data_IF_397866867937
#
_entry.id   IF_397866867937
#
_cell.length_a   1.000
_cell.length_b   1.000
_cell.length_c   1.000
_cell.angle_alpha   90.00
_cell.angle_beta   90.00
_cell.angle_gamma   90.00
#
_symmetry.space_group_name_H-M   'P 1'
#
loop_
_entity.id
_entity.type
_entity.pdbx_description
1 polymer ?
#
# COMPACT_ATOMS: atom_id res chain seq x y z
N UNK A 1 -3.70 10.16 -1.68
CA UNK A 1 -3.77 9.47 -3.26
C UNK A 1 -2.16 8.30 -3.37
N UNK A 2 -3.39 7.34 -3.80
CA UNK A 2 -2.47 6.09 -4.23
C UNK A 2 -1.61 5.92 -5.59
N UNK A 3 -1.79 6.35 -6.31
CA UNK A 3 -1.55 6.13 -7.84
C UNK A 3 -0.14 7.08 -7.99
N UNK A 4 0.26 8.04 -6.97
CA UNK A 4 0.86 9.53 -7.39
C UNK A 4 2.85 8.96 -7.59
N UNK A 5 2.87 7.37 -6.91
CA UNK A 5 4.40 7.58 -7.20
C UNK A 5 4.81 6.40 -8.51
N UNK A 6 3.49 6.32 -8.82
CA UNK A 6 3.65 5.72 -10.01
C UNK A 6 2.45 6.33 -11.62
N UNK A 7 2.54 7.88 -11.34
CA UNK A 7 1.44 8.45 -12.14
C UNK A 7 1.82 8.31 -13.40
N UNK A 8 2.99 8.56 -14.14
CA UNK A 8 3.91 8.11 -15.12
C UNK A 8 3.35 6.75 -15.99
N UNK A 9 2.62 6.27 -15.46
CA UNK A 9 2.01 4.89 -15.96
C UNK A 9 0.56 4.80 -16.42
N UNK A 10 -0.08 6.50 -15.94
CA UNK A 10 -1.20 6.37 -16.27
C UNK A 10 -1.30 7.45 -17.35
N UNK A 11 -0.19 8.40 -17.30
CA UNK A 11 -0.48 9.24 -18.26
C UNK A 11 0.14 9.21 -19.45
N UNK A 12 -0.70 9.92 -20.65
CA UNK A 12 -0.24 9.75 -22.02
C UNK A 12 -0.43 10.90 -22.47
N UNK A 13 0.34 11.76 -23.64
CA UNK A 13 1.39 12.65 -23.58
C UNK A 13 0.79 13.74 -22.32
N UNK A 14 -0.44 14.81 -22.43
CA UNK A 14 -0.70 15.50 -21.29
C UNK A 14 -2.14 15.10 -20.10
N UNK A 15 -3.01 13.91 -20.74
CA UNK A 15 -3.96 13.30 -20.01
C UNK A 15 -3.89 12.03 -19.32
N UNK A 16 -4.37 12.46 -18.56
CA UNK A 16 -3.97 11.33 -16.81
C UNK A 16 -5.54 10.46 -17.11
N UNK A 17 -5.32 8.89 -17.76
CA UNK A 17 -6.13 8.18 -17.95
C UNK A 17 -7.33 7.66 -16.48
N UNK A 18 -8.25 8.54 -16.15
CA UNK A 18 -9.31 8.26 -14.95
C UNK A 18 -9.36 6.87 -14.09
N UNK A 19 -9.43 5.79 -15.90
CA UNK A 19 -9.88 4.26 -15.96
C UNK A 19 -9.05 3.66 -15.48
N UNK A 20 -7.62 3.70 -16.14
CA UNK A 20 -6.59 2.95 -15.45
C UNK A 20 -6.06 3.13 -13.97
N UNK A 21 -6.05 4.45 -13.81
CA UNK A 21 -6.13 4.85 -12.64
C UNK A 21 -6.96 4.28 -11.48
N UNK A 22 -8.08 3.88 -11.90
CA UNK A 22 -9.32 3.63 -10.62
C UNK A 22 -8.88 2.21 -10.67
N UNK A 23 -8.83 1.46 -11.86
CA UNK A 23 -8.42 0.03 -12.29
C UNK A 23 -7.42 -0.42 -10.94
N UNK A 24 -6.38 0.54 -11.10
CA UNK A 24 -4.85 -0.29 -10.07
C UNK A 24 -5.54 0.15 -8.69
N UNK A 25 -6.27 1.69 -8.42
CA UNK A 25 -6.64 1.66 -7.57
C UNK A 25 -7.71 0.73 -6.54
N UNK A 26 -8.66 0.14 -7.36
CA UNK A 26 -9.70 -0.91 -6.88
C UNK A 26 -8.68 -2.45 -6.75
N UNK A 27 -7.34 -2.57 -7.90
CA UNK A 27 -6.51 -3.76 -7.67
C UNK A 27 -5.87 -3.82 -6.29
N UNK A 28 -5.92 -2.46 -6.01
CA UNK A 28 -4.29 -2.29 -4.89
C UNK A 28 -5.67 -2.57 -3.27
N UNK A 29 -6.53 -1.63 -3.30
CA UNK A 29 -7.39 -1.99 -2.43
C UNK A 29 -7.86 -3.61 -1.78
N UNK A 30 -8.30 -4.29 -3.09
CA UNK A 30 -8.23 -5.61 -3.48
C UNK A 30 -6.74 -6.41 -2.17
N UNK A 31 -5.90 -6.21 -3.56
CA UNK A 31 -5.19 -6.93 -2.61
C UNK A 31 -4.46 -6.92 -1.24
N UNK A 32 -4.48 -5.73 -0.87
CA UNK A 32 -3.71 -5.11 0.70
C UNK A 32 -5.15 -5.26 1.55
N UNK A 33 -5.84 -5.33 0.76
CA UNK A 33 -7.34 -5.67 1.91
C UNK A 33 -7.27 -4.44 2.59
N UNK A 34 -7.49 -3.36 1.70
CA UNK A 34 -7.70 -1.79 2.53
C UNK A 34 -9.13 -1.40 2.50
N UNK A 35 -9.35 -1.41 3.70
CA UNK A 35 -11.05 -1.68 3.98
C UNK A 35 -11.51 0.12 3.77
N UNK A 36 -11.89 0.13 3.17
CA UNK A 36 -12.40 1.33 2.69
C UNK A 36 -14.01 1.22 1.99
N UNK A 37 -14.68 2.41 2.69
CA UNK A 37 -16.44 2.27 1.98
C UNK A 37 -16.24 3.31 0.19
N UNK A 38 -15.66 3.93 0.30
CA UNK A 38 -15.34 4.41 -1.00
C UNK A 38 -13.88 4.71 -1.57
N UNK A 39 -13.10 4.29 -2.51
CA UNK A 39 -11.96 4.17 -2.71
C UNK A 39 -11.40 6.06 -3.04
N UNK A 40 -12.33 6.75 -3.19
CA UNK A 40 -12.13 8.13 -3.09
C UNK A 40 -12.24 9.18 -1.94
N UNK A 41 -12.56 8.46 -1.03
CA UNK A 41 -12.50 8.71 0.35
C UNK A 41 -10.93 9.21 0.78
N UNK A 42 -10.54 10.31 1.52
CA UNK A 42 -9.81 11.11 1.65
C UNK A 42 -8.24 9.85 3.18
N UNK A 43 -7.68 9.60 2.38
CA UNK A 43 -6.62 8.85 3.30
C UNK A 43 -6.96 9.51 4.64
N UNK A 44 -6.49 9.96 5.07
CA UNK A 44 -6.30 11.00 6.44
C UNK A 44 -7.50 10.45 7.57
N UNK A 45 -8.77 9.94 6.69
CA UNK A 45 -10.15 9.42 7.40
C UNK A 45 -9.87 7.89 8.13
N UNK A 46 -8.89 7.43 7.30
CA UNK A 46 -9.03 6.16 7.38
C UNK A 46 -8.18 5.63 8.65
N UNK A 47 -8.51 4.45 9.18
CA UNK A 47 -7.45 4.14 10.62
C UNK A 47 -6.26 3.66 10.32
N UNK A 48 -5.08 4.01 11.04
CA UNK A 48 -3.69 3.90 10.91
C UNK A 48 -3.23 2.60 10.06
N UNK A 49 -3.57 1.66 10.46
CA UNK A 49 -3.44 0.37 9.49
C UNK A 49 -4.08 0.27 8.21
N UNK A 50 -4.92 0.90 7.64
CA UNK A 50 -5.51 1.20 6.29
C UNK A 50 -4.64 2.54 5.67
N UNK A 51 -4.36 3.27 6.70
CA UNK A 51 -3.09 4.53 6.15
C UNK A 51 -1.83 3.50 5.34
N UNK A 52 -1.13 3.07 6.65
CA UNK A 52 -0.04 2.33 6.16
C UNK A 52 -0.19 1.40 4.97
N UNK A 53 -1.30 0.34 5.11
CA UNK A 53 -1.49 -0.32 3.91
C UNK A 53 -1.53 0.72 2.57
N UNK A 54 -2.21 2.00 2.00
CA UNK A 54 -2.35 2.79 1.09
C UNK A 54 -0.67 3.48 1.04
N UNK A 55 -0.08 3.46 1.93
CA UNK A 55 1.34 3.92 1.33
C UNK A 55 2.02 2.79 1.03
N UNK A 56 2.07 1.62 1.62
CA UNK A 56 2.74 -0.11 1.14
C UNK A 56 1.97 -0.06 -0.56
N UNK A 57 0.68 0.56 -0.86
CA UNK A 57 0.06 0.35 -1.94
C UNK A 57 0.88 1.09 -2.86
N UNK A 58 1.51 2.33 -2.92
CA UNK A 58 1.66 3.60 -3.63
C UNK A 58 3.05 3.17 -4.41
N UNK A 59 4.08 2.42 -3.01
CA UNK A 59 5.51 1.52 -3.40
C UNK A 59 5.08 0.69 -4.08
N UNK A 60 4.01 -0.86 -4.14
CA UNK A 60 4.10 -1.67 -4.95
C UNK A 60 3.52 -1.61 -6.32
N UNK A 61 2.85 0.06 -6.57
CA UNK A 61 2.62 0.41 -8.00
C UNK A 61 3.60 0.80 -8.70
N UNK A 62 4.72 1.29 -8.15
CA UNK A 62 5.95 1.12 -8.95
C UNK A 62 6.89 -0.49 -9.48
N UNK A 63 5.97 -1.20 -9.27
CA UNK A 63 6.32 -2.51 -9.73
C UNK A 63 7.70 -2.92 -8.98
N UNK A 64 8.19 -2.64 -7.67
CA UNK A 64 9.75 -3.10 -7.09
C UNK A 64 9.49 -4.58 -7.13
N UNK A 65 11.09 -4.59 -7.09
CA UNK A 65 11.71 -6.73 -7.37
C UNK A 65 11.36 -6.63 -5.24
N UNK A 66 11.99 -5.87 -4.69
CA UNK A 66 12.78 -5.58 -3.18
C UNK A 66 11.49 -3.82 -2.79
N UNK A 67 11.25 -4.53 -1.45
CA UNK A 67 10.60 -3.38 -0.59
C UNK A 67 11.23 -3.36 0.58
N UNK A 68 12.13 -1.66 0.81
CA UNK A 68 12.18 -1.23 2.37
C UNK A 68 11.62 -0.53 3.18
N UNK A 69 10.79 -1.28 4.51
CA UNK A 69 10.17 -0.83 5.16
C UNK A 69 11.17 -0.16 6.37
N UNK A 70 10.94 1.17 6.74
CA UNK A 70 11.64 2.00 7.51
C UNK A 70 10.28 2.05 8.59
N UNK A 71 10.67 1.86 9.94
CA UNK A 71 9.16 2.00 11.12
C UNK A 71 8.01 1.23 10.24
N UNK A 72 7.72 0.75 9.83
CA UNK A 72 6.37 0.14 9.09
C UNK A 72 5.08 0.25 10.23
N UNK A 73 5.48 -0.58 11.58
CA UNK A 73 4.60 -0.98 12.19
C UNK A 73 4.13 0.67 13.58
N UNK A 74 4.73 1.78 12.67
CA UNK A 74 4.80 3.20 13.77
C UNK A 74 3.48 4.01 13.97
N UNK A 75 2.68 4.44 15.03
CA UNK A 75 1.48 5.27 14.65
C UNK A 75 0.49 4.27 14.38
N UNK A 76 0.23 2.66 14.51
CA UNK A 76 -0.95 1.54 14.11
C UNK A 76 -0.76 0.93 15.46
N UNK A 77 -2.31 0.66 15.64
CA UNK A 77 -2.95 -0.19 16.90
C UNK A 77 -1.99 -1.47 16.52
N UNK A 78 -1.35 -2.67 17.96
CA UNK A 78 -1.10 -3.94 17.83
C UNK A 78 -1.85 -4.38 16.98
N UNK A 79 -3.57 -4.31 16.85
CA UNK A 79 -4.38 -5.64 15.77
C UNK A 79 -4.27 -4.83 14.53
N UNK A 80 -3.93 -3.72 14.36
CA UNK A 80 -3.57 -2.94 12.91
C UNK A 80 -1.92 -3.73 12.61
N UNK A 81 -1.28 -3.44 13.24
CA UNK A 81 0.30 -4.40 12.85
C UNK A 81 0.26 -5.89 12.58
N UNK A 82 -0.31 -6.69 12.91
CA UNK A 82 -0.64 -8.02 12.63
C UNK A 82 -1.46 -8.29 11.34
N UNK A 83 -2.20 -7.37 10.61
CA UNK A 83 -2.42 -7.20 9.87
C UNK A 83 -1.73 -6.89 8.49
N UNK A 84 -0.44 -5.69 8.76
CA UNK A 84 0.24 -5.15 7.46
C UNK A 84 0.86 -6.80 7.71
N UNK A 85 1.23 -6.89 8.86
CA UNK A 85 3.07 -8.20 8.59
C UNK A 85 2.17 -9.55 7.90
N UNK A 86 0.61 -9.90 8.13
CA UNK A 86 0.22 -10.68 6.97
C UNK A 86 0.06 -10.40 5.25
N UNK A 87 -0.30 -9.04 5.39
CA UNK A 87 -0.17 -8.78 3.93
C UNK A 87 1.28 -8.75 3.10
N UNK A 88 1.86 -8.49 4.12
CA UNK A 88 3.95 -8.28 3.80
C UNK A 88 4.17 -10.02 3.62
N UNK A 89 3.45 -10.82 4.56
CA UNK A 89 3.80 -12.03 4.18
C UNK A 89 3.36 -12.54 3.24
N UNK A 90 2.35 -12.69 2.90
CA UNK A 90 1.44 -12.79 1.57
C UNK A 90 2.00 -12.70 0.38
N UNK A 91 2.80 -11.04 -0.16
CA UNK A 91 3.50 -10.49 -0.96
C UNK A 91 4.90 -10.98 -0.86
N UNK A 92 5.59 -11.51 0.01
CA UNK A 92 6.90 -11.57 0.05
C UNK A 92 6.87 -13.59 -0.23
N UNK A 93 5.54 -14.18 -0.62
CA UNK A 93 5.51 -15.19 -0.83
C UNK A 93 5.03 -15.41 -2.49
N UNK A 94 4.44 -14.40 -2.71
CA UNK A 94 4.46 -14.00 -4.24
C UNK A 94 5.78 -13.26 -5.06
N UNK A 95 6.64 -13.58 -4.48
CA UNK A 95 8.00 -13.30 -4.65
C UNK A 95 8.61 -11.97 -4.71
N UNK A 96 7.84 -11.27 -3.85
CA UNK A 96 8.49 -9.87 -3.37
C UNK A 96 9.96 -9.65 -2.64
N UNK A 97 10.62 -8.90 -2.67
CA UNK A 97 11.86 -9.27 -1.77
C UNK A 97 11.48 -8.16 -0.27
N UNK A 98 11.73 -7.94 0.86
CA UNK A 98 11.20 -7.55 1.72
C UNK A 98 12.19 -7.36 2.95
N UNK A 99 12.46 -5.81 3.34
CA UNK A 99 13.24 -5.80 4.53
C UNK A 99 12.76 -4.72 5.26
N UNK A 100 12.93 -5.49 6.30
CA UNK A 100 12.28 -4.22 7.36
C UNK A 100 13.18 -3.98 8.64
N UNK A 101 13.60 -2.37 8.39
CA UNK A 101 14.09 -2.09 9.75
C UNK A 101 12.88 -1.34 10.50
N UNK A 102 12.79 -1.59 11.86
CA UNK A 102 11.92 -1.62 13.29
C UNK A 102 13.10 -2.48 14.04
N UNK A 103 12.11 -0.94 15.71
CA UNK A 103 12.70 -1.95 16.69
C UNK A 103 11.51 -2.86 17.26
N UNK A 104 10.29 -3.10 16.53
CA UNK A 104 9.09 -3.94 17.06
C UNK A 104 9.15 -5.52 16.42
N UNK A 105 10.86 -6.04 16.84
CA UNK A 105 10.84 -7.47 15.98
C UNK A 105 9.68 -8.61 16.84
N UNK A 106 9.28 -7.86 18.02
CA UNK A 106 8.52 -8.85 18.81
C UNK A 106 7.24 -8.88 18.16
N UNK A 107 6.61 -9.94 17.21
CA UNK A 107 5.19 -10.64 17.13
C UNK A 107 5.47 -11.35 15.92
#
# INVERSE_FOLDING_TARGET
>A
NLTLASLSRFVRLFHISGTKENQAVTQMVRELAIKVADPAQEVSSLSGGNQQKVVIGKALLTGPKVLLMDEPSRGIDVGAKADVFRTMRKLSRDGLGILFATSDLDE
#
